data_IF_446017996579
#
_entry.id   IF_446017996579
#
_cell.length_a   1.000
_cell.length_b   1.000
_cell.length_c   1.000
_cell.angle_alpha   90.00
_cell.angle_beta   90.00
_cell.angle_gamma   90.00
#
_symmetry.space_group_name_H-M   'P 1'
#
loop_
_entity.id
_entity.type
_entity.pdbx_description
1 polymer ?
#
# COMPACT_ATOMS: atom_id res chain seq x y z
N UNK A 1 27.85 4.34 -2.50
CA UNK A 1 26.63 5.05 -1.98
C UNK A 1 26.11 5.20 -0.94
N UNK A 2 26.48 5.77 -0.06
CA UNK A 2 25.55 6.53 0.99
C UNK A 2 24.31 7.43 0.97
N UNK A 3 23.65 6.62 2.35
CA UNK A 3 22.77 7.16 2.77
C UNK A 3 22.45 7.72 4.43
N UNK A 4 23.66 8.37 4.86
CA UNK A 4 23.46 8.44 5.88
C UNK A 4 22.48 9.61 6.39
N UNK A 5 21.63 9.39 7.02
CA UNK A 5 20.67 10.11 7.45
C UNK A 5 19.81 9.58 8.91
N UNK A 6 20.37 9.52 9.96
CA UNK A 6 20.46 10.27 11.33
C UNK A 6 19.35 10.93 11.81
N UNK A 7 18.15 9.75 11.91
CA UNK A 7 17.09 10.11 12.69
C UNK A 7 17.73 10.44 14.48
N UNK A 8 18.25 11.70 14.49
CA UNK A 8 18.01 12.21 16.33
C UNK A 8 18.16 13.41 16.39
N UNK A 9 16.86 13.69 16.23
CA UNK A 9 16.54 14.86 17.22
C UNK A 9 16.03 15.24 18.32
N UNK A 10 16.90 14.72 19.29
CA UNK A 10 15.61 14.97 20.86
C UNK A 10 16.64 16.27 21.43
N UNK A 11 16.41 17.73 22.31
CA UNK A 11 16.71 18.00 23.00
C UNK A 11 16.79 19.90 21.86
N UNK A 12 15.74 20.61 22.73
CA UNK A 12 15.37 21.25 23.61
C UNK A 12 14.69 21.99 24.47
N UNK A 13 14.38 21.76 25.60
CA UNK A 13 13.39 23.11 26.23
C UNK A 13 14.25 24.12 26.58
N UNK A 14 14.03 25.18 26.10
CA UNK A 14 14.54 26.48 26.78
C UNK A 14 13.65 27.88 26.81
N UNK A 15 13.43 28.14 28.02
CA UNK A 15 12.59 28.68 28.45
C UNK A 15 12.55 30.17 28.11
N UNK A 16 11.56 31.13 28.34
CA UNK A 16 10.71 32.23 29.45
C UNK A 16 11.31 33.75 28.57
N UNK A 17 9.95 34.06 29.01
CA UNK A 17 9.63 35.54 29.72
C UNK A 17 9.37 37.24 28.21
N UNK A 18 8.56 37.66 28.15
CA UNK A 18 7.84 38.75 28.51
C UNK A 18 6.71 39.74 27.75
N UNK A 19 6.04 39.98 28.31
CA UNK A 19 4.95 41.42 28.41
C UNK A 19 4.82 42.56 26.80
N UNK A 20 3.82 42.53 26.36
CA UNK A 20 2.76 43.92 26.40
C UNK A 20 1.51 43.53 25.71
N UNK A 21 0.81 44.62 26.57
CA UNK A 21 0.16 45.37 26.11
C UNK A 21 -1.41 44.60 25.12
N UNK A 22 -2.50 45.00 25.83
CA UNK A 22 -3.81 45.00 25.16
C UNK A 22 -4.18 46.04 24.38
N UNK A 23 -4.69 45.69 23.48
CA UNK A 23 -5.10 46.41 22.20
C UNK A 23 -6.97 46.03 22.29
N UNK A 24 -7.98 46.43 22.11
CA UNK A 24 -9.26 46.27 21.90
C UNK A 24 -9.87 45.13 21.26
N UNK A 25 -10.55 44.27 21.53
CA UNK A 25 -11.68 43.85 20.96
C UNK A 25 -12.73 44.67 20.68
N UNK A 26 -12.37 45.24 19.14
CA UNK A 26 -13.84 45.72 18.28
C UNK A 26 -14.28 44.67 17.70
N UNK A 27 -15.16 44.07 18.30
CA UNK A 27 -16.22 43.13 17.99
C UNK A 27 -17.26 44.03 16.48
N UNK A 28 -16.32 44.17 15.47
CA UNK A 28 -16.74 44.25 14.08
C UNK A 28 -16.98 43.00 13.56
N UNK A 29 -18.24 42.71 13.95
CA UNK A 29 -19.07 42.12 12.64
C UNK A 29 -19.02 42.69 11.80
N UNK A 30 -18.22 42.27 10.96
CA UNK A 30 -17.60 42.20 9.26
C UNK A 30 -17.82 40.70 9.07
N UNK A 31 -19.00 40.14 8.41
CA UNK A 31 -19.18 38.76 8.49
C UNK A 31 -17.91 38.54 7.42
N UNK A 32 -17.29 37.57 7.51
CA UNK A 32 -16.01 37.32 7.26
C UNK A 32 -17.05 36.95 5.50
N UNK A 33 -16.34 37.47 4.44
CA UNK A 33 -16.96 37.76 3.11
C UNK A 33 -16.74 36.00 2.19
N UNK A 34 -17.26 35.31 3.23
CA UNK A 34 -17.94 33.98 2.55
C UNK A 34 -19.39 33.68 2.26
N UNK A 35 -20.23 35.07 2.48
CA UNK A 35 -21.46 34.52 2.47
C UNK A 35 -22.36 35.47 1.19
N UNK A 36 -21.66 35.89 0.54
CA UNK A 36 -21.96 36.56 -0.83
C UNK A 36 -21.24 35.89 -2.40
N UNK A 37 -21.79 36.27 -3.33
CA UNK A 37 -21.10 35.85 -4.22
C UNK A 37 -20.31 36.55 -4.96
N UNK A 38 -19.05 36.27 -5.78
CA UNK A 38 -17.83 37.37 -6.18
C UNK A 38 -18.73 38.42 -6.61
N UNK A 39 -19.61 38.85 -7.32
CA UNK A 39 -20.58 39.77 -8.13
C UNK A 39 -21.62 39.78 -8.25
N UNK A 40 -22.67 40.25 -6.93
CA UNK A 40 -23.97 40.00 -6.86
C UNK A 40 -24.79 40.88 -7.81
N UNK A 41 -25.76 40.56 -8.47
CA UNK A 41 -26.49 41.68 -8.94
C UNK A 41 -27.99 41.98 -8.01
N UNK A 42 -27.75 43.50 -7.96
CA UNK A 42 -29.01 44.01 -6.66
C UNK A 42 -29.77 43.71 -7.44
N UNK A 43 -31.03 43.24 -6.66
CA UNK A 43 -32.85 42.56 -6.32
C UNK A 43 -32.48 41.04 -7.26
N UNK A 44 -31.28 40.26 -7.09
CA UNK A 44 -31.23 39.01 -7.29
C UNK A 44 -30.77 38.47 -5.62
N UNK A 45 -31.09 36.66 -5.62
CA UNK A 45 -31.24 35.94 -4.40
C UNK A 45 -29.91 35.03 -4.85
N UNK A 46 -29.24 34.54 -3.80
CA UNK A 46 -28.38 33.51 -4.67
C UNK A 46 -28.16 32.34 -3.05
N UNK A 47 -28.16 31.52 -3.79
CA UNK A 47 -28.18 30.07 -3.04
C UNK A 47 -26.98 29.47 -2.82
N UNK A 48 -26.26 29.08 -1.97
CA UNK A 48 -24.61 28.63 -2.11
C UNK A 48 -24.70 27.35 -2.14
N UNK A 49 -24.34 26.30 -3.08
CA UNK A 49 -25.00 24.89 -3.48
C UNK A 49 -23.79 24.48 -3.49
N UNK A 50 -23.47 22.99 -2.52
CA UNK A 50 -22.22 22.40 -1.89
C UNK A 50 -22.42 21.45 -3.42
N UNK A 51 -21.10 20.70 -4.11
CA UNK A 51 -21.40 20.40 -5.35
C UNK A 51 -19.93 19.23 -4.11
N UNK A 52 -20.13 17.87 -4.72
CA UNK A 52 -19.54 17.20 -3.90
C UNK A 52 -18.30 16.91 -4.72
N UNK A 53 -17.15 16.34 -4.20
CA UNK A 53 -16.07 16.16 -4.59
C UNK A 53 -16.28 14.67 -5.67
N UNK A 54 -15.57 14.85 -6.64
CA UNK A 54 -16.01 13.39 -7.55
C UNK A 54 -14.69 12.74 -7.97
N UNK A 55 -14.47 11.44 -7.42
CA UNK A 55 -13.50 10.44 -7.68
C UNK A 55 -13.67 9.37 -8.05
N UNK A 56 -12.24 9.07 -9.02
CA UNK A 56 -11.82 7.45 -9.70
C UNK A 56 -10.85 6.28 -9.09
N UNK A 57 -11.36 5.33 -8.90
CA UNK A 57 -10.64 4.57 -8.28
C UNK A 57 -9.85 3.86 -9.78
N UNK A 58 -8.38 3.95 -9.98
CA UNK A 58 -7.30 3.46 -11.11
C UNK A 58 -6.88 2.21 -10.40
N UNK A 59 -7.18 1.27 -10.85
CA UNK A 59 -5.63 -0.21 -11.10
C UNK A 59 -4.67 -0.03 -11.57
N UNK A 60 -3.69 -0.01 -11.17
CA UNK A 60 -1.96 0.13 -12.12
C UNK A 60 -1.45 -0.82 -11.19
N UNK A 61 -0.99 -1.90 -12.33
CA UNK A 61 -0.15 -3.29 -11.91
C UNK A 61 1.62 -2.54 -11.79
N UNK A 62 1.89 -2.99 -10.42
CA UNK A 62 2.99 -2.28 -10.21
C UNK A 62 3.65 -3.83 -9.88
N UNK A 63 5.09 -4.07 -10.15
CA UNK A 63 6.07 -5.01 -9.96
C UNK A 63 6.23 -5.47 -8.73
N UNK A 64 5.96 -6.08 -7.88
CA UNK A 64 6.03 -6.71 -6.43
C UNK A 64 7.26 -7.46 -6.16
N UNK A 65 7.73 -8.83 -7.72
CA UNK A 65 9.09 -8.53 -7.11
C UNK A 65 9.76 -9.14 -8.32
N UNK A 66 10.47 -8.93 -8.92
CA UNK A 66 11.76 -9.19 -10.07
C UNK A 66 11.45 -10.62 -10.74
N UNK A 67 11.42 -10.81 -11.87
CA UNK A 67 11.90 -12.06 -12.55
C UNK A 67 13.55 -12.46 -11.73
N UNK A 68 13.65 -13.57 -11.24
CA UNK A 68 15.06 -13.85 -10.77
C UNK A 68 15.38 -15.58 -10.78
N UNK A 69 17.10 -15.63 -10.96
CA UNK A 69 17.30 -17.60 -10.81
C UNK A 69 17.22 -17.65 -9.58
N UNK A 70 16.47 -18.82 -9.25
CA UNK A 70 16.96 -19.56 -8.32
C UNK A 70 17.28 -20.48 -7.92
N UNK A 71 18.18 -21.22 -7.07
CA UNK A 71 18.78 -22.49 -6.83
C UNK A 71 18.10 -23.53 -6.17
N UNK A 72 18.00 -24.57 -6.23
CA UNK A 72 18.01 -25.78 -5.73
C UNK A 72 18.69 -26.72 -5.87
N UNK A 73 19.41 -27.46 -4.80
CA UNK A 73 20.05 -28.76 -4.49
C UNK A 73 19.17 -29.46 -4.08
N UNK A 74 19.63 -30.85 -5.37
CA UNK A 74 18.96 -31.87 -4.98
C UNK A 74 20.12 -32.87 -4.65
N UNK A 75 19.71 -33.63 -3.61
CA UNK A 75 20.41 -34.43 -2.61
C UNK A 75 20.44 -36.07 -3.40
N UNK A 76 21.69 -36.77 -3.07
CA UNK A 76 21.75 -37.46 -3.77
C UNK A 76 20.61 -38.65 -3.43
N UNK A 77 20.81 -39.68 -4.75
CA UNK A 77 19.78 -41.06 -4.34
C UNK A 77 20.40 -41.98 -4.08
N UNK A 78 20.24 -43.00 -3.33
CA UNK A 78 20.85 -44.04 -2.97
C UNK A 78 19.65 -45.27 -2.49
N UNK A 79 20.53 -46.54 -3.55
CA UNK A 79 19.31 -47.39 -3.08
C UNK A 79 20.24 -48.93 -2.20
N UNK A 80 19.85 -49.50 -1.47
CA UNK A 80 20.54 -50.89 -1.08
C UNK A 80 20.27 -52.14 -2.14
N UNK A 81 21.56 -52.35 -2.21
CA UNK A 81 21.65 -53.68 -2.77
C UNK A 81 21.65 -54.70 -1.60
N UNK A 82 21.63 -56.01 -2.16
CA UNK A 82 21.99 -56.74 -0.87
C UNK A 82 22.47 -58.02 -2.04
N UNK A 83 23.66 -58.53 -1.55
CA UNK A 83 24.47 -59.70 -2.25
C UNK A 83 24.64 -60.26 -1.49
N UNK A 84 24.86 -61.64 -2.03
CA UNK A 84 25.15 -62.88 -1.46
C UNK A 84 26.56 -63.01 -1.16
N UNK A 85 27.51 -63.12 -0.09
CA UNK A 85 29.02 -63.35 -0.19
C UNK A 85 29.54 -64.55 0.79
N UNK A 86 29.83 -65.42 0.10
CA UNK A 86 30.44 -66.99 0.63
C UNK A 86 32.15 -66.37 1.66
N UNK A 87 31.31 -67.14 2.93
CA UNK A 87 32.19 -66.65 3.78
C UNK A 87 33.27 -67.85 4.08
N UNK A 88 32.41 -69.11 3.95
CA UNK A 88 32.88 -70.42 4.14
C UNK A 88 32.64 -71.68 2.76
N UNK A 89 33.92 -71.56 2.33
CA UNK A 89 33.46 -72.86 1.42
C UNK A 89 33.02 -74.52 1.91
N UNK A 90 31.70 -75.09 1.32
CA UNK A 90 31.64 -76.06 1.70
C UNK A 90 33.21 -77.14 1.48
N UNK A 91 32.92 -78.14 2.96
CA UNK A 91 33.67 -79.78 3.21
C UNK A 91 33.50 -80.63 3.33
N UNK A 92 34.25 -81.92 3.42
CA UNK A 92 33.61 -82.70 3.31
C UNK A 92 32.97 -83.14 5.08
N UNK A 93 31.63 -82.64 4.86
CA UNK A 93 31.10 -82.92 6.43
C UNK A 93 29.94 -81.73 6.59
N UNK A 94 30.90 -80.70 5.93
CA UNK A 94 30.05 -78.87 6.68
C UNK A 94 29.37 -78.36 4.80
N UNK A 95 27.96 -78.11 5.15
CA UNK A 95 27.71 -77.19 3.79
C UNK A 95 28.44 -75.83 3.90
N UNK A 96 28.83 -74.83 2.79
CA UNK A 96 28.79 -73.72 2.38
C UNK A 96 28.02 -72.42 3.21
N UNK A 97 29.03 -71.59 4.33
CA UNK A 97 28.20 -70.32 4.63
C UNK A 97 28.08 -69.21 3.77
N UNK A 98 26.97 -68.72 3.57
CA UNK A 98 26.81 -67.64 3.24
C UNK A 98 26.44 -66.30 3.81
N UNK A 99 26.25 -65.10 3.46
CA UNK A 99 26.28 -64.17 4.67
C UNK A 99 25.63 -62.94 3.45
N UNK A 100 24.58 -62.11 3.88
CA UNK A 100 24.24 -61.40 3.06
C UNK A 100 24.31 -60.18 3.44
N UNK A 101 25.18 -59.51 2.57
CA UNK A 101 25.44 -57.70 2.91
C UNK A 101 24.74 -56.83 2.14
N UNK A 102 24.62 -55.94 2.91
CA UNK A 102 24.04 -54.58 2.24
C UNK A 102 24.93 -53.81 1.88
N UNK A 103 24.35 -53.21 0.44
CA UNK A 103 25.93 -52.19 -0.19
C UNK A 103 25.05 -51.26 -0.60
N UNK A 104 25.42 -49.86 -0.63
CA UNK A 104 24.56 -48.73 -0.32
C UNK A 104 25.10 -47.85 -1.97
N UNK A 105 24.29 -48.58 -3.21
CA UNK A 105 24.69 -47.61 -4.35
C UNK A 105 24.48 -46.48 -4.92
N UNK A 106 24.69 -45.54 -5.32
CA UNK A 106 24.54 -44.34 -5.83
C UNK A 106 23.84 -44.29 -6.99
N UNK A 107 22.63 -43.88 -6.93
CA UNK A 107 21.68 -44.24 -7.59
C UNK A 107 21.33 -42.58 -9.07
N UNK A 108 21.73 -41.42 -8.18
CA UNK A 108 21.83 -40.57 -8.78
C UNK A 108 22.34 -39.29 -7.75
N UNK A 109 23.47 -39.02 -8.76
CA UNK A 109 24.53 -37.51 -8.12
C UNK A 109 23.50 -36.65 -7.43
N UNK A 110 24.35 -36.11 -6.43
CA UNK A 110 23.73 -34.69 -5.95
C UNK A 110 24.02 -34.01 -6.99
N UNK A 111 22.75 -33.08 -7.47
CA UNK A 111 22.96 -31.61 -8.29
C UNK A 111 22.69 -30.35 -8.00
N UNK A 112 22.49 -29.88 -8.71
CA UNK A 112 22.51 -28.10 -8.39
C UNK A 112 21.24 -27.80 -10.09
N UNK A 113 20.35 -27.53 -9.42
CA UNK A 113 19.79 -26.71 -10.42
C UNK A 113 19.04 -25.44 -10.35
N UNK A 114 19.38 -24.87 -11.51
CA UNK A 114 19.08 -23.54 -11.80
C UNK A 114 17.41 -23.35 -12.71
N UNK A 115 16.51 -22.36 -12.12
CA UNK A 115 15.30 -21.88 -13.04
C UNK A 115 15.07 -20.80 -12.41
N UNK A 116 14.59 -20.33 -13.50
CA UNK A 116 14.00 -18.85 -14.05
C UNK A 116 12.61 -18.46 -12.86
N UNK A 117 12.15 -18.08 -11.97
CA UNK A 117 10.58 -17.23 -11.28
C UNK A 117 10.43 -16.37 -11.72
N UNK A 118 9.32 -16.32 -12.68
CA UNK A 118 8.85 -15.09 -13.01
C UNK A 118 8.67 -14.40 -12.13
N UNK A 119 8.74 -12.70 -12.95
CA UNK A 119 8.46 -11.90 -11.84
C UNK A 119 7.01 -11.56 -11.65
N UNK A 120 6.30 -11.75 -10.27
CA UNK A 120 5.02 -11.06 -9.69
C UNK A 120 4.71 -9.50 -9.62
N UNK A 121 3.37 -9.33 -10.06
CA UNK A 121 2.92 -8.28 -10.67
C UNK A 121 1.82 -8.05 -9.18
N UNK A 122 1.86 -6.95 -8.65
CA UNK A 122 0.28 -6.53 -7.61
C UNK A 122 -0.46 -5.69 -8.24
N UNK A 123 -1.62 -5.27 -7.98
CA UNK A 123 -2.65 -4.28 -8.41
C UNK A 123 -2.74 -3.49 -7.09
N UNK A 124 -2.09 -2.09 -7.58
CA UNK A 124 -2.69 -1.34 -6.75
C UNK A 124 -3.80 -0.47 -7.13
N UNK A 125 -4.73 -0.11 -5.73
CA UNK A 125 -6.18 0.69 -6.16
C UNK A 125 -5.30 2.23 -5.86
N UNK A 126 -5.10 3.55 -6.63
CA UNK A 126 -5.19 4.57 -6.16
C UNK A 126 -6.63 5.41 -7.02
N UNK A 127 -6.78 6.47 -5.86
CA UNK A 127 -8.17 6.86 -5.82
C UNK A 127 -7.89 8.72 -6.42
N UNK A 128 -7.93 8.80 -7.45
CA UNK A 128 -7.86 10.10 -8.34
C UNK A 128 -9.08 11.19 -8.02
N UNK A 129 -8.65 12.23 -7.38
CA UNK A 129 -9.81 13.62 -8.20
C UNK A 129 -10.13 13.75 -8.98
N UNK A 130 -11.35 13.94 -9.66
CA UNK A 130 -11.73 13.94 -11.24
C UNK A 130 -11.86 15.37 -10.81
N UNK A 131 -12.74 16.04 -9.85
CA UNK A 131 -13.56 17.14 -9.68
C UNK A 131 -13.33 17.26 -8.08
N UNK A 132 -12.63 18.50 -7.78
CA UNK A 132 -12.85 18.87 -6.26
C UNK A 132 -14.22 19.19 -5.64
N UNK A 133 -14.14 18.92 -4.51
CA UNK A 133 -15.05 19.90 -4.24
C UNK A 133 -15.67 21.41 -3.99
N UNK A 134 -16.40 22.07 -4.48
CA UNK A 134 -16.54 22.88 -4.80
C UNK A 134 -18.05 23.37 -4.15
N UNK A 135 -18.02 25.07 -4.22
CA UNK A 135 -19.36 25.89 -4.26
C UNK A 135 -19.82 26.39 -5.10
N UNK A 136 -21.14 26.37 -5.62
CA UNK A 136 -22.02 27.08 -7.05
C UNK A 136 -22.79 27.75 -6.20
N UNK A 137 -23.14 29.42 -7.18
CA UNK A 137 -23.90 29.98 -6.70
C UNK A 137 -24.91 30.28 -7.73
N UNK A 138 -26.25 29.50 -7.28
CA UNK A 138 -27.45 29.84 -7.83
C UNK A 138 -28.26 30.55 -7.82
N UNK A 139 -28.34 31.21 -8.52
CA UNK A 139 -30.01 32.44 -8.60
C UNK A 139 -31.24 31.58 -7.66
N UNK A 140 -31.63 31.84 -7.16
CA UNK A 140 -33.44 31.93 -6.59
C UNK A 140 -33.72 32.64 -6.51
N UNK A 141 -35.53 32.32 -7.03
CA UNK A 141 -36.75 33.52 -6.66
C UNK A 141 -36.29 34.06 -5.28
N UNK A 142 -36.21 35.04 -5.18
CA UNK A 142 -36.34 36.10 -3.93
C UNK A 142 -37.89 36.12 -3.53
N UNK A 143 -37.98 35.20 -2.95
CA UNK A 143 -39.00 34.63 -1.71
C UNK A 143 -39.44 35.71 -0.86
N UNK A 144 -39.41 37.24 -1.60
CA UNK A 144 -39.97 38.26 -0.90
C UNK A 144 -41.37 37.91 -0.12
N UNK A 145 -42.07 39.05 0.79
CA UNK A 145 -43.30 38.98 0.94
C UNK A 145 -44.31 39.46 -0.11
N UNK A 146 -45.19 39.20 -0.73
CA UNK A 146 -45.76 39.56 -1.80
C UNK A 146 -46.37 40.63 -1.41
N UNK A 147 -45.56 41.88 -2.39
CA UNK A 147 -45.22 43.21 -2.23
C UNK A 147 -47.09 44.05 -2.16
N UNK A 148 -47.65 43.85 -1.03
CA UNK A 148 -48.65 44.66 -1.09
C UNK A 148 -48.81 46.10 -2.58
N UNK A 149 -50.22 46.07 -3.05
CA UNK A 149 -49.99 46.83 -3.79
C UNK A 149 -50.34 48.43 -3.31
N UNK A 150 -49.88 48.92 -3.53
CA UNK A 150 -49.73 50.43 -3.06
C UNK A 150 -51.08 51.01 -3.00
N UNK A 151 -51.73 51.47 -2.68
CA UNK A 151 -52.86 52.10 -2.44
C UNK A 151 -52.53 53.66 -2.86
N UNK A 152 -52.58 54.43 -4.72
CA UNK A 152 -52.31 55.59 -4.39
C UNK A 152 -53.66 56.06 -3.99
N UNK A 153 -53.83 57.34 -3.21
CA UNK A 153 -54.43 58.51 -2.72
C UNK A 153 -54.09 59.58 -3.66
#
# INVERSE_FOLDING_TARGET
>A
MDFKHKTDQRRAVATAAALLAMLAADVTVAGDGGDCPPNPEPGKCYEKVYLPAQYEDQAEQVLDQPARVETRTLEAVYRLEQKEVLVREATAGAPAVYKTVSESVLVTPARTERYTAPATYRLVMTRRVLREASFDWRTIACEGPARRPSASH
#
